data_IF_952034429120
#
_entry.id   IF_952034429120
#
_cell.length_a   1.000
_cell.length_b   1.000
_cell.length_c   1.000
_cell.angle_alpha   90.00
_cell.angle_beta   90.00
_cell.angle_gamma   90.00
#
_symmetry.space_group_name_H-M   'P 1'
#
loop_
_entity.id
_entity.type
_entity.pdbx_description
1 polymer ?
#
# COMPACT_ATOMS: atom_id res chain seq x y z
N UNK A 1 -7.79 -8.04 -3.99
CA UNK A 1 -8.88 -8.57 -5.07
C UNK A 1 -8.06 -8.64 -6.08
N UNK A 2 -7.82 -7.29 -7.22
CA UNK A 2 -6.81 -7.06 -8.02
C UNK A 2 -5.58 -7.69 -8.01
N UNK A 3 -4.70 -6.95 -6.93
CA UNK A 3 -3.60 -7.96 -7.20
C UNK A 3 -3.24 -9.44 -7.24
N UNK A 4 -4.19 -10.23 -6.88
CA UNK A 4 -4.50 -11.82 -6.32
C UNK A 4 -4.42 -11.85 -8.23
N UNK A 5 -5.29 -11.27 -8.91
CA UNK A 5 -5.69 -11.48 -10.38
C UNK A 5 -4.32 -11.03 -11.39
N UNK A 6 -3.72 -10.01 -10.85
CA UNK A 6 -2.62 -9.70 -10.98
C UNK A 6 -1.35 -10.91 -11.75
N UNK A 7 -1.10 -10.85 -10.20
CA UNK A 7 -0.06 -12.20 -10.24
C UNK A 7 -0.74 -13.54 -10.71
N UNK A 8 -1.97 -13.69 -10.22
CA UNK A 8 -1.84 -15.05 -10.87
C UNK A 8 -2.40 -14.93 -12.24
N UNK A 9 -2.47 -13.81 -12.65
CA UNK A 9 -2.77 -13.94 -14.44
C UNK A 9 -4.40 -13.92 -14.81
N UNK A 10 -5.30 -13.96 -14.01
CA UNK A 10 -6.12 -13.96 -14.27
C UNK A 10 -7.65 -13.02 -14.36
N UNK A 11 -8.52 -13.09 -15.07
CA UNK A 11 -9.36 -12.19 -14.90
C UNK A 11 -10.88 -11.63 -14.40
N UNK A 12 -10.67 -13.16 -13.39
CA UNK A 12 -11.92 -13.21 -12.84
C UNK A 12 -11.82 -13.39 -11.42
N UNK A 13 -12.33 -12.88 -10.24
CA UNK A 13 -12.21 -13.27 -8.91
C UNK A 13 -13.65 -12.99 -8.42
N UNK A 14 -14.31 -14.43 -7.85
CA UNK A 14 -15.52 -14.60 -7.13
C UNK A 14 -14.68 -14.01 -5.71
N UNK A 15 -15.64 -12.81 -5.22
CA UNK A 15 -15.57 -12.46 -4.05
C UNK A 15 -16.66 -13.27 -2.67
N UNK A 16 -16.43 -13.95 -2.13
CA UNK A 16 -17.73 -15.12 -1.74
C UNK A 16 -17.30 -14.47 0.19
N UNK A 17 -18.83 -13.94 0.59
CA UNK A 17 -18.81 -13.63 1.99
C UNK A 17 -19.70 -14.75 2.47
N UNK A 18 -19.64 -15.50 3.14
CA UNK A 18 -20.07 -16.48 4.29
C UNK A 18 -20.43 -16.22 5.62
N UNK A 19 -21.62 -15.99 5.95
CA UNK A 19 -22.42 -16.70 7.30
C UNK A 19 -23.15 -17.36 7.34
N UNK A 20 -23.28 -17.98 8.79
CA UNK A 20 -23.82 -19.41 8.77
C UNK A 20 -25.74 -19.15 8.17
N UNK A 21 -26.04 -18.08 8.12
CA UNK A 21 -27.19 -18.05 7.66
C UNK A 21 -27.55 -17.94 6.22
N UNK A 22 -26.31 -17.06 5.40
CA UNK A 22 -26.31 -17.05 4.04
C UNK A 22 -24.97 -16.66 3.84
N UNK A 23 -25.46 -16.72 2.05
CA UNK A 23 -23.61 -17.07 1.62
C UNK A 23 -24.43 -15.64 0.08
N UNK A 24 -23.36 -15.37 0.49
CA UNK A 24 -23.43 -13.94 -0.95
C UNK A 24 -22.17 -13.74 -1.96
N UNK A 25 -22.21 -13.55 -3.17
CA UNK A 25 -20.79 -13.05 -3.92
C UNK A 25 -20.81 -11.92 -5.10
N UNK A 26 -19.57 -11.60 -5.37
CA UNK A 26 -19.59 -10.70 -6.21
C UNK A 26 -18.59 -11.30 -7.39
N UNK A 27 -19.00 -11.17 -8.43
CA UNK A 27 -17.97 -11.42 -9.47
C UNK A 27 -17.18 -10.11 -10.14
N UNK A 28 -15.68 -9.99 -9.70
CA UNK A 28 -14.44 -8.87 -9.86
C UNK A 28 -13.81 -9.03 -11.17
N UNK A 29 -14.06 -8.17 -11.41
CA UNK A 29 -13.24 -8.56 -13.29
C UNK A 29 -11.63 -7.88 -12.98
N UNK A 30 -10.22 -7.95 -13.74
CA UNK A 30 -9.11 -7.09 -13.17
C UNK A 30 -9.77 -6.02 -14.17
N UNK A 31 -9.19 -4.77 -13.59
CA UNK A 31 -9.17 -3.42 -14.38
C UNK A 31 -7.35 -3.29 -14.01
N UNK A 32 -7.44 -3.49 -15.38
CA UNK A 32 -6.03 -2.96 -15.94
C UNK A 32 -6.05 -1.46 -15.70
N UNK A 33 -6.68 -0.70 -16.11
CA UNK A 33 -6.58 0.59 -15.62
C UNK A 33 -6.02 1.48 -14.16
N UNK A 34 -7.07 0.76 -13.44
CA UNK A 34 -7.06 0.76 -12.17
C UNK A 34 -5.55 0.39 -11.65
N UNK A 35 -5.28 -0.67 -12.42
CA UNK A 35 -3.84 -1.67 -11.94
C UNK A 35 -2.82 -0.63 -11.99
N UNK A 36 -2.47 0.08 -13.45
CA UNK A 36 -1.32 0.31 -13.96
C UNK A 36 -1.48 2.38 -12.84
N UNK A 37 -2.93 2.68 -13.25
CA UNK A 37 -2.89 3.65 -12.73
C UNK A 37 -2.25 4.25 -11.15
N UNK A 38 -2.91 3.29 -10.06
CA UNK A 38 -3.41 3.52 -8.66
C UNK A 38 -2.15 2.25 -8.00
N UNK A 39 -2.09 0.78 -8.25
CA UNK A 39 -2.09 -0.12 -7.75
C UNK A 39 -0.60 0.12 -8.35
N UNK A 40 0.28 -0.14 -9.63
CA UNK A 40 1.80 0.27 -9.59
C UNK A 40 2.69 1.20 -8.87
N UNK A 41 2.40 2.32 -8.95
CA UNK A 41 3.20 2.69 -8.94
C UNK A 41 3.26 2.90 -7.57
N UNK A 42 2.25 2.82 -6.40
CA UNK A 42 1.76 2.50 -4.98
C UNK A 42 3.00 1.92 -4.59
N UNK A 43 2.93 0.41 -5.23
CA UNK A 43 3.99 -0.95 -4.64
C UNK A 43 4.90 -0.55 -5.25
N UNK A 44 5.46 -0.08 -6.25
CA UNK A 44 6.69 0.72 -6.46
C UNK A 44 7.30 1.65 -5.78
N UNK A 45 6.98 2.22 -5.32
CA UNK A 45 7.25 3.59 -4.07
C UNK A 45 7.26 2.69 -3.04
N UNK A 46 6.63 2.03 -2.43
CA UNK A 46 6.74 1.08 -1.36
C UNK A 46 8.01 0.26 -1.20
N UNK A 47 7.99 -0.67 -2.02
CA UNK A 47 9.16 -1.18 -2.62
C UNK A 47 10.71 -0.51 -2.27
N UNK A 48 10.18 0.38 -2.77
CA UNK A 48 11.80 1.70 -3.08
C UNK A 48 12.05 2.01 -1.96
N UNK A 49 11.03 2.93 -1.51
CA UNK A 49 11.03 3.94 0.07
C UNK A 49 11.22 3.34 0.95
N UNK A 50 10.37 2.22 1.03
CA UNK A 50 10.11 1.71 2.79
C UNK A 50 11.00 0.06 2.71
N UNK A 51 10.74 -0.83 1.99
CA UNK A 51 11.12 -2.02 1.90
C UNK A 51 12.70 -2.13 1.61
N UNK A 52 12.70 -1.77 0.55
CA UNK A 52 14.34 -1.86 0.06
C UNK A 52 15.19 -1.31 1.05
N UNK A 53 15.95 -0.12 1.46
CA UNK A 53 16.63 0.07 2.83
C UNK A 53 16.31 -0.55 3.69
N UNK A 54 15.14 -1.16 3.78
CA UNK A 54 15.20 -2.42 5.61
C UNK A 54 15.89 -3.66 5.07
N UNK A 55 15.52 -4.14 3.83
CA UNK A 55 16.40 -5.28 3.41
C UNK A 55 17.65 -5.05 3.06
N UNK A 56 18.52 -4.08 2.18
CA UNK A 56 19.98 -3.94 2.44
C UNK A 56 20.62 -3.59 3.50
N UNK A 57 20.06 -2.51 4.17
CA UNK A 57 20.73 -2.36 5.29
C UNK A 57 20.10 -1.80 6.52
N UNK A 58 19.69 -3.34 7.80
CA UNK A 58 18.86 -2.32 8.45
C UNK A 58 19.85 -2.24 9.19
N UNK A 59 19.06 -1.06 9.44
CA UNK A 59 19.93 -0.13 10.48
C UNK A 59 19.08 -0.36 12.43
N UNK A 60 17.56 -0.22 11.92
CA UNK A 60 16.91 -0.56 13.31
C UNK A 60 17.24 -2.27 12.94
N UNK A 61 17.28 -2.58 14.40
CA UNK A 61 17.89 -4.01 14.52
C UNK A 61 19.15 -4.47 14.97
N UNK A 62 20.16 -3.56 14.67
CA UNK A 62 21.44 -3.42 14.63
C UNK A 62 21.97 -2.75 15.73
N UNK A 63 21.36 -1.51 15.94
CA UNK A 63 21.63 -0.85 17.25
C UNK A 63 20.49 -0.26 18.25
N UNK A 64 19.22 -0.92 17.73
CA UNK A 64 17.55 -0.19 18.22
C UNK A 64 17.79 1.04 18.63
N UNK A 65 18.34 2.35 17.51
CA UNK A 65 17.99 3.73 17.94
C UNK A 65 16.76 4.31 17.27
N UNK A 66 16.14 5.18 17.77
CA UNK A 66 14.94 5.91 17.29
C UNK A 66 15.10 6.57 16.00
N UNK A 67 16.68 7.03 16.29
CA UNK A 67 16.84 7.71 14.57
C UNK A 67 17.07 6.85 13.11
N UNK A 68 16.92 5.45 13.70
CA UNK A 68 17.54 4.02 12.92
C UNK A 68 15.57 4.25 11.92
N UNK A 69 14.58 4.20 12.73
CA UNK A 69 13.78 4.40 12.05
C UNK A 69 13.27 5.35 11.05
N UNK A 70 13.64 4.46 10.03
CA UNK A 70 13.50 5.78 8.48
C UNK A 70 11.76 6.11 7.91
N UNK A 71 11.37 6.88 8.24
CA UNK A 71 9.92 7.34 7.75
C UNK A 71 10.06 7.30 5.98
N UNK A 72 9.42 7.24 5.13
CA UNK A 72 9.66 7.56 3.68
C UNK A 72 9.29 8.99 3.67
N UNK A 73 9.86 9.59 2.26
CA UNK A 73 10.19 11.17 2.31
C UNK A 73 8.52 11.18 1.41
N UNK A 74 7.75 10.84 0.97
CA UNK A 74 6.99 10.67 0.72
C UNK A 74 5.28 11.38 1.99
N UNK A 75 5.39 10.39 3.06
CA UNK A 75 5.17 10.33 4.08
C UNK A 75 5.43 11.76 4.74
N UNK A 76 6.72 11.84 4.80
CA UNK A 76 7.39 13.24 5.84
C UNK A 76 6.43 14.73 5.02
N UNK A 77 6.44 14.85 3.85
CA UNK A 77 5.80 15.71 2.90
C UNK A 77 4.53 15.72 3.17
N UNK A 78 3.80 14.47 3.09
CA UNK A 78 2.25 14.90 3.45
C UNK A 78 1.69 14.84 4.88
N UNK A 79 3.30 14.52 5.75
CA UNK A 79 2.42 15.79 7.23
C UNK A 79 2.67 16.67 7.28
N UNK A 80 3.98 17.24 6.52
CA UNK A 80 4.01 18.62 6.44
C UNK A 80 3.09 19.61 5.85
N UNK A 81 2.32 19.10 4.28
CA UNK A 81 1.25 19.58 3.57
C UNK A 81 -0.33 19.53 4.84
N UNK A 82 -0.34 18.70 5.16
CA UNK A 82 -1.31 18.04 6.11
C UNK A 82 -1.77 19.59 7.75
N UNK A 83 -0.11 19.67 8.03
CA UNK A 83 0.28 20.58 9.25
C UNK A 83 -0.45 22.26 8.53
N UNK A 84 -0.08 22.05 7.44
CA UNK A 84 0.30 23.53 6.76
C UNK A 84 -1.43 23.95 6.44
N UNK A 85 -2.46 23.13 6.21
CA UNK A 85 -3.56 23.58 6.07
C UNK A 85 -3.79 23.86 7.35
N UNK A 86 -3.83 22.82 8.49
CA UNK A 86 -4.49 23.23 9.48
C UNK A 86 -4.22 24.94 10.31
N UNK A 87 -2.79 24.98 9.94
CA UNK A 87 -2.47 26.75 10.11
C UNK A 87 -3.14 27.59 9.19
N UNK A 88 -3.70 27.22 8.31
CA UNK A 88 -4.37 28.06 7.40
C UNK A 88 -5.94 27.75 7.56
N UNK A 89 -6.62 27.29 8.91
CA UNK A 89 -7.90 27.01 8.74
C UNK A 89 -8.10 27.57 10.65
N UNK A 90 -7.24 27.84 10.95
CA UNK A 90 -6.79 28.53 12.29
C UNK A 90 -7.14 29.91 12.45
#
# INVERSE_FOLDING_TARGET
>A
LQGQLKITKRNVCYFVVYSEKWIEYDVIDYDERFWYSKMDIQLETFYKECLLPKLVEPRYGKRLLKSDIFEPTQILHNIKNKNKIILYVS
#
